data_IF_941275584066
#
_entry.id   IF_941275584066
#
_cell.length_a   1.000
_cell.length_b   1.000
_cell.length_c   1.000
_cell.angle_alpha   90.00
_cell.angle_beta   90.00
_cell.angle_gamma   90.00
#
_symmetry.space_group_name_H-M   'P 1'
#
loop_
_entity.id
_entity.type
_entity.pdbx_description
1 polymer ?
#
# COMPACT_ATOMS: atom_id res chain seq x y z
N UNK A 1 3.94 36.34 -16.98
CA UNK A 1 3.72 35.37 -16.44
C UNK A 1 5.19 34.52 -16.78
N UNK A 2 6.20 34.68 -15.78
CA UNK A 2 7.06 33.58 -16.26
C UNK A 2 6.60 32.13 -16.24
N UNK A 3 6.89 31.61 -17.15
CA UNK A 3 6.91 30.00 -17.44
C UNK A 3 7.76 29.50 -15.96
N UNK A 4 7.20 28.43 -14.87
CA UNK A 4 7.99 27.64 -14.05
C UNK A 4 8.22 26.50 -15.05
N UNK A 5 9.63 26.44 -14.60
CA UNK A 5 10.56 25.09 -14.85
C UNK A 5 9.20 24.00 -14.31
N UNK A 6 9.55 23.00 -15.33
CA UNK A 6 8.98 21.71 -14.63
C UNK A 6 9.66 20.85 -13.90
N UNK A 7 10.74 21.19 -13.65
CA UNK A 7 11.70 20.94 -12.70
C UNK A 7 10.95 22.00 -11.25
N UNK A 8 10.45 23.00 -11.21
CA UNK A 8 9.97 23.85 -10.13
C UNK A 8 8.37 23.03 -9.91
N UNK A 9 7.86 22.29 -10.54
CA UNK A 9 6.79 21.54 -10.59
C UNK A 9 6.86 20.20 -9.95
N UNK A 10 7.75 19.35 -10.29
CA UNK A 10 8.63 18.75 -9.68
C UNK A 10 9.02 18.32 -7.97
N UNK A 11 9.83 19.63 -8.11
CA UNK A 11 9.92 19.70 -6.52
C UNK A 11 8.93 20.39 -5.65
N UNK A 12 7.77 20.77 -5.96
CA UNK A 12 6.86 20.95 -5.33
C UNK A 12 5.92 19.91 -5.37
N UNK A 13 6.01 19.24 -5.90
CA UNK A 13 5.22 17.74 -5.74
C UNK A 13 5.84 16.54 -4.76
N UNK A 14 7.24 16.60 -4.79
CA UNK A 14 8.00 15.84 -3.94
C UNK A 14 7.69 16.24 -2.61
N UNK A 15 7.96 18.09 -2.00
CA UNK A 15 8.12 18.31 -1.44
C UNK A 15 6.98 17.92 -0.42
N UNK A 16 5.43 18.50 -1.10
CA UNK A 16 4.01 18.26 -0.39
C UNK A 16 4.50 16.99 -0.04
N UNK A 17 4.52 15.79 -0.68
CA UNK A 17 5.03 14.46 -0.28
C UNK A 17 5.33 14.12 0.88
N UNK A 18 6.59 14.76 0.53
CA UNK A 18 7.86 14.28 1.73
C UNK A 18 6.71 14.95 3.19
N UNK A 19 6.46 16.24 2.99
CA UNK A 19 5.71 17.12 4.26
C UNK A 19 4.41 16.53 4.81
N UNK A 20 3.60 15.64 3.95
CA UNK A 20 2.82 14.80 4.27
C UNK A 20 2.93 13.58 4.97
N UNK A 21 4.69 13.04 4.86
CA UNK A 21 4.52 11.70 4.83
C UNK A 21 5.33 12.35 6.96
N UNK A 22 6.06 13.37 7.14
CA UNK A 22 6.61 13.42 8.13
C UNK A 22 5.19 14.48 9.13
N UNK A 23 4.52 15.01 8.59
CA UNK A 23 3.16 15.59 9.38
C UNK A 23 2.24 13.99 9.95
N UNK A 24 2.39 12.81 9.31
CA UNK A 24 1.56 11.87 9.54
C UNK A 24 2.68 10.76 9.92
N UNK A 25 3.73 10.89 10.66
CA UNK A 25 4.44 9.80 10.97
C UNK A 25 3.30 9.10 11.91
N UNK A 26 3.44 7.40 11.94
CA UNK A 26 2.70 6.84 12.60
C UNK A 26 3.04 7.28 14.70
N UNK A 27 2.19 7.37 15.28
CA UNK A 27 2.45 7.68 16.91
C UNK A 27 1.91 6.21 17.36
N UNK A 28 3.08 5.78 18.25
CA UNK A 28 3.26 4.20 18.91
C UNK A 28 3.31 3.18 18.41
N UNK A 29 3.86 3.38 16.87
CA UNK A 29 4.35 1.97 16.61
C UNK A 29 5.75 2.55 16.57
N UNK A 30 6.64 1.09 16.69
CA UNK A 30 8.12 0.80 16.50
C UNK A 30 8.44 1.67 15.63
N UNK A 31 9.43 2.40 15.68
CA UNK A 31 10.62 2.83 14.68
C UNK A 31 11.68 1.50 14.11
N UNK A 32 11.76 1.87 12.75
CA UNK A 32 12.89 0.69 11.83
C UNK A 32 13.98 1.03 12.80
N UNK A 33 14.63 -0.10 13.23
CA UNK A 33 14.36 -1.05 12.38
C UNK A 33 13.70 -2.44 12.97
N UNK A 34 13.24 -2.39 13.32
CA UNK A 34 11.33 -3.39 14.52
C UNK A 34 10.70 -3.45 13.77
N UNK A 35 10.65 -4.47 13.84
CA UNK A 35 9.55 -5.41 13.16
C UNK A 35 8.37 -4.91 14.32
N UNK A 36 6.81 -5.06 14.11
CA UNK A 36 5.51 -5.26 14.64
C UNK A 36 4.93 -6.80 14.17
N UNK A 37 4.71 -7.56 15.54
CA UNK A 37 4.12 -8.51 15.25
C UNK A 37 2.90 -8.34 15.00
N UNK A 38 2.33 -8.64 14.26
CA UNK A 38 0.76 -8.33 14.07
C UNK A 38 0.19 -9.47 14.43
N UNK A 39 -1.15 -9.52 15.03
CA UNK A 39 -2.19 -10.87 15.43
C UNK A 39 -3.09 -11.20 14.53
N UNK A 40 -3.43 -10.63 13.51
CA UNK A 40 -4.15 -10.76 12.60
C UNK A 40 -3.79 -10.41 10.90
N UNK A 41 -4.27 -11.06 9.92
CA UNK A 41 -4.45 -11.16 8.48
C UNK A 41 -4.64 -9.29 8.34
N UNK A 42 -5.85 -8.90 8.71
CA UNK A 42 -7.13 -7.87 8.96
C UNK A 42 -5.76 -7.12 9.24
N UNK A 43 -4.81 -7.00 10.12
CA UNK A 43 -3.88 -5.81 10.68
C UNK A 43 -2.74 -5.59 9.50
N UNK A 44 -2.64 -6.82 8.75
CA UNK A 44 -1.45 -6.84 7.36
C UNK A 44 -2.33 -5.58 6.33
N UNK A 45 -3.43 -5.54 6.22
CA UNK A 45 -3.89 -4.83 4.93
C UNK A 45 -4.28 -3.35 5.83
N UNK A 46 -5.33 -3.23 6.70
CA UNK A 46 -5.76 -2.19 7.31
C UNK A 46 -4.39 -1.00 8.15
N UNK A 47 -3.59 -1.72 8.77
CA UNK A 47 -2.19 -0.52 9.00
C UNK A 47 -1.83 0.20 7.97
N UNK A 48 -1.17 -0.20 6.98
CA UNK A 48 -0.48 0.54 5.93
C UNK A 48 -1.28 1.37 5.40
N UNK A 49 -2.88 0.39 4.68
CA UNK A 49 -4.14 0.97 4.33
C UNK A 49 -4.04 2.51 4.70
N UNK A 50 -4.28 2.70 5.96
CA UNK A 50 -4.71 3.71 7.33
C UNK A 50 -3.29 5.13 7.53
N UNK A 51 -2.24 4.08 7.01
CA UNK A 51 -1.03 5.24 6.94
C UNK A 51 -1.05 5.41 5.74
N UNK A 52 -0.93 5.28 4.30
CA UNK A 52 -0.82 5.55 3.13
C UNK A 52 -2.44 6.25 2.99
N UNK A 53 -3.64 6.05 3.33
CA UNK A 53 -4.72 6.55 2.90
C UNK A 53 -4.37 8.46 4.02
N UNK A 54 -4.06 8.31 5.07
CA UNK A 54 -4.02 9.75 5.73
C UNK A 54 -2.91 10.60 5.52
N UNK A 55 -1.61 9.87 4.80
CA UNK A 55 -0.26 10.67 3.90
C UNK A 55 -0.99 11.21 2.41
N UNK A 56 -1.82 10.54 1.81
CA UNK A 56 -2.16 10.39 0.46
C UNK A 56 -3.12 11.52 0.56
N UNK A 57 -4.26 11.84 1.52
CA UNK A 57 -5.17 12.98 1.79
C UNK A 57 -4.55 13.90 2.50
N UNK A 58 -3.43 13.79 2.91
CA UNK A 58 -2.31 15.24 3.72
C UNK A 58 -2.00 15.86 2.29
N UNK A 59 -1.68 14.94 1.79
CA UNK A 59 -0.47 15.32 0.77
C UNK A 59 -1.31 15.76 -0.78
N UNK A 60 -2.55 15.85 -0.97
CA UNK A 60 -3.87 16.15 -1.84
C UNK A 60 -4.28 17.79 -0.99
N UNK A 61 -3.90 17.66 0.30
CA UNK A 61 -4.12 18.88 1.25
C UNK A 61 -3.25 19.90 0.62
N UNK A 62 -1.86 19.52 0.91
CA UNK A 62 -0.62 20.36 0.56
C UNK A 62 -0.48 20.61 -1.13
N UNK A 63 -1.43 20.54 -1.85
CA UNK A 63 -1.31 20.87 -2.93
C UNK A 63 -2.26 21.83 -3.20
N UNK A 64 -1.68 23.07 -3.77
CA UNK A 64 -2.67 24.50 -4.46
C UNK A 64 -3.33 24.58 -5.14
N UNK A 65 -3.72 23.63 -6.05
CA UNK A 65 -4.66 23.20 -7.16
C UNK A 65 -5.98 22.76 -6.73
N UNK A 66 -5.50 21.88 -5.28
CA UNK A 66 -6.26 20.71 -5.26
C UNK A 66 -7.69 21.60 -4.37
N UNK A 67 -6.90 23.33 -3.81
CA UNK A 67 -7.56 24.11 -3.24
C UNK A 67 -8.87 24.70 -3.79
N UNK A 68 -8.31 24.71 -5.13
CA UNK A 68 -8.75 25.70 -6.11
C UNK A 68 -10.08 24.66 -6.91
N UNK A 69 -10.57 23.49 -6.55
CA UNK A 69 -11.52 22.68 -6.78
C UNK A 69 -13.02 22.90 -5.64
N UNK A 70 -13.90 22.56 -6.05
CA UNK A 70 -15.04 22.53 -5.20
C UNK A 70 -15.18 21.54 -4.11
N UNK A 71 -15.73 21.56 -3.31
CA UNK A 71 -15.46 20.84 -1.82
C UNK A 71 -16.09 19.25 -2.21
N UNK A 72 -17.29 19.31 -2.93
CA UNK A 72 -17.76 18.11 -3.92
C UNK A 72 -17.11 17.25 -4.47
N UNK A 73 -16.34 18.32 -5.67
CA UNK A 73 -15.13 17.73 -6.33
C UNK A 73 -13.89 16.82 -5.91
N UNK A 74 -13.37 17.68 -4.40
CA UNK A 74 -12.53 17.52 -3.49
C UNK A 74 -12.25 15.37 -3.48
N UNK A 75 -13.44 15.67 -2.48
CA UNK A 75 -14.35 14.28 -2.13
C UNK A 75 -14.16 13.36 -3.08
N UNK A 76 -14.82 13.72 -4.16
CA UNK A 76 -15.13 12.55 -5.57
C UNK A 76 -13.79 12.29 -5.59
N UNK A 77 -12.75 12.92 -5.85
CA UNK A 77 -11.24 12.80 -6.35
C UNK A 77 -10.65 12.03 -5.80
N UNK A 78 -10.55 12.08 -4.19
CA UNK A 78 -9.97 11.39 -3.40
C UNK A 78 -11.13 9.65 -2.90
N UNK A 79 -12.00 9.56 -3.13
CA UNK A 79 -13.20 8.51 -2.78
C UNK A 79 -12.94 7.75 -4.11
N UNK A 80 -12.76 8.12 -5.70
CA UNK A 80 -12.15 7.11 -6.49
C UNK A 80 -10.63 6.84 -6.48
N UNK A 81 -10.09 7.79 -6.42
CA UNK A 81 -8.54 7.71 -6.65
C UNK A 81 -7.80 7.11 -5.60
N UNK A 82 -8.20 7.08 -4.57
CA UNK A 82 -7.27 7.15 -2.72
C UNK A 82 -6.99 5.60 -3.11
N UNK A 83 -7.41 4.42 -3.10
CA UNK A 83 -7.68 3.02 -3.37
C UNK A 83 -6.74 2.64 -4.30
N UNK A 84 -6.50 3.01 -5.32
CA UNK A 84 -5.48 2.74 -6.84
C UNK A 84 -4.04 3.36 -5.99
N UNK A 85 -3.86 4.92 -5.68
CA UNK A 85 -2.64 5.01 -5.54
C UNK A 85 -2.36 4.59 -4.02
N UNK A 86 -3.02 4.09 -3.23
CA UNK A 86 -2.46 3.02 -2.06
C UNK A 86 -1.94 1.60 -2.48
N UNK A 87 -2.41 1.02 -3.46
CA UNK A 87 -1.86 -0.10 -4.18
C UNK A 87 -0.58 0.12 -5.23
N UNK A 88 -0.61 1.34 -5.34
CA UNK A 88 0.48 1.95 -6.28
C UNK A 88 1.83 1.69 -5.17
N UNK A 89 1.10 2.61 -4.14
CA UNK A 89 2.60 2.88 -3.28
C UNK A 89 2.88 2.10 -2.48
N UNK A 90 2.01 0.91 -2.09
CA UNK A 90 2.72 -0.61 -1.58
C UNK A 90 3.43 -1.26 -2.55
N UNK A 91 3.15 -1.30 -3.87
CA UNK A 91 4.12 -2.21 -4.78
C UNK A 91 5.69 -0.89 -4.69
N UNK A 92 5.40 0.13 -4.67
CA UNK A 92 6.67 0.91 -4.54
C UNK A 92 7.89 0.80 -3.39
N UNK A 93 7.04 0.00 -2.45
CA UNK A 93 7.69 0.50 -0.62
C UNK A 93 7.79 -1.32 -0.67
N UNK A 94 7.76 -2.15 -1.08
CA UNK A 94 7.83 -3.23 -1.24
C UNK A 94 9.07 -3.97 -1.38
N UNK A 95 9.74 -4.50 -0.41
CA UNK A 95 11.13 -4.60 -0.39
C UNK A 95 10.94 -6.50 -0.88
N UNK A 96 10.92 -7.05 -1.90
CA UNK A 96 10.65 -8.53 -2.31
C UNK A 96 12.49 -9.41 -1.70
N UNK A 97 13.04 -8.82 -1.32
CA UNK A 97 14.65 -9.53 -0.53
C UNK A 97 13.92 -10.06 1.19
N UNK A 98 13.64 -9.15 1.81
CA UNK A 98 12.85 -9.24 3.04
C UNK A 98 11.47 -9.28 3.34
N UNK A 99 11.05 -9.54 2.52
CA UNK A 99 9.22 -9.52 2.09
C UNK A 99 8.59 -8.44 3.57
N UNK A 100 9.10 -7.62 2.81
CA UNK A 100 8.81 -6.15 3.79
C UNK A 100 8.07 -4.93 3.49
N UNK A 101 7.16 -4.33 4.03
CA UNK A 101 7.10 -3.22 3.51
C UNK A 101 7.13 -1.90 4.17
N UNK A 102 8.08 -1.20 3.67
CA UNK A 102 9.07 0.01 4.48
C UNK A 102 9.06 0.70 2.97
N UNK A 103 8.34 2.14 3.77
CA UNK A 103 8.42 3.00 3.21
C UNK A 103 9.93 4.64 3.22
N UNK A 104 10.42 4.24 2.02
CA UNK A 104 11.93 4.69 2.06
C UNK A 104 12.24 6.48 2.82
N UNK A 105 13.10 6.77 3.68
CA UNK A 105 13.66 8.22 3.69
C UNK A 105 12.45 8.00 5.72
N UNK A 106 11.85 7.10 5.86
CA UNK A 106 10.96 6.73 7.00
C UNK A 106 11.32 6.39 7.92
N UNK A 107 10.80 6.55 9.25
CA UNK A 107 11.32 5.53 10.42
C UNK A 107 10.37 4.65 10.61
N UNK A 108 9.32 4.20 9.76
CA UNK A 108 8.28 3.51 9.85
C UNK A 108 8.67 2.27 10.32
N UNK A 109 7.72 1.65 11.09
CA UNK A 109 7.70 0.20 11.08
C UNK A 109 7.78 -0.64 9.96
N UNK A 110 8.98 -1.55 9.60
CA UNK A 110 8.66 -2.52 8.65
C UNK A 110 7.78 -3.23 9.01
N UNK A 111 6.41 -3.72 8.00
CA UNK A 111 5.46 -4.81 8.23
C UNK A 111 6.21 -5.61 8.01
N UNK A 112 6.32 -7.07 8.14
CA UNK A 112 6.81 -8.22 7.67
C UNK A 112 5.54 -9.49 7.53
N UNK A 113 5.54 -9.87 5.96
CA UNK A 113 4.99 -10.86 5.62
C UNK A 113 4.82 -11.89 6.69
N UNK A 114 5.59 -12.34 6.64
CA UNK A 114 6.67 -13.75 7.61
C UNK A 114 5.88 -13.82 8.99
N UNK A 115 5.71 -12.75 9.84
CA UNK A 115 4.96 -12.49 11.03
C UNK A 115 3.97 -12.75 11.15
N UNK A 116 3.13 -12.70 9.84
CA UNK A 116 1.86 -13.80 10.18
C UNK A 116 2.17 -15.45 10.22
N UNK A 117 2.06 -15.99 11.19
CA UNK A 117 1.79 -17.11 11.90
C UNK A 117 0.89 -17.87 10.85
N UNK A 118 -0.15 -17.58 10.20
CA UNK A 118 -1.45 -17.91 9.79
C UNK A 118 -0.91 -19.02 8.53
N UNK A 119 -0.34 -19.01 7.89
CA UNK A 119 0.12 -20.22 6.90
C UNK A 119 0.49 -21.43 7.51
N UNK A 120 1.18 -21.95 8.25
CA UNK A 120 1.41 -22.99 9.51
C UNK A 120 0.19 -23.09 10.28
N UNK A 121 -1.15 -22.37 10.36
CA UNK A 121 -2.28 -22.99 11.00
C UNK A 121 -3.59 -23.39 10.03
N UNK A 122 -3.24 -22.78 9.26
CA UNK A 122 -4.19 -22.78 7.92
C UNK A 122 -3.72 -24.81 7.26
N UNK A 123 -2.55 -24.81 7.48
CA UNK A 123 -2.40 -26.15 6.77
C UNK A 123 -2.46 -27.09 7.73
N UNK A 124 -2.30 -27.39 9.12
CA UNK A 124 -2.38 -28.26 10.45
C UNK A 124 -3.71 -28.78 10.39
N UNK A 125 -5.00 -27.52 9.82
CA UNK A 125 -6.46 -28.15 9.96
C UNK A 125 -6.80 -29.43 9.02
N UNK A 126 -5.59 -29.13 7.65
CA UNK A 126 -5.86 -30.41 6.73
C UNK A 126 -5.62 -31.50 6.96
N UNK A 127 -5.20 -32.49 8.51
CA UNK A 127 -4.88 -33.71 8.75
C UNK A 127 -6.31 -34.66 7.83
N UNK A 128 -6.14 -34.61 6.67
CA UNK A 128 -7.12 -35.93 5.61
C UNK A 128 -6.10 -36.36 4.79
N UNK A 129 -5.15 -37.17 5.31
CA UNK A 129 -4.27 -38.55 4.50
C UNK A 129 -4.85 -38.52 3.16
N UNK A 130 -3.90 -38.07 2.21
CA UNK A 130 -2.86 -38.58 1.43
C UNK A 130 -2.13 -37.88 0.17
N UNK A 131 -1.33 -38.87 -0.01
CA UNK A 131 -0.31 -38.84 -1.56
C UNK A 131 0.02 -37.14 -1.46
N UNK A 132 1.27 -37.15 -1.45
CA UNK A 132 1.97 -35.53 -2.25
C UNK A 132 2.58 -36.40 -3.86
N UNK A 133 2.10 -35.38 -4.19
CA UNK A 133 2.98 -34.86 -5.33
C UNK A 133 4.38 -33.79 -4.84
N UNK A 134 5.77 -34.19 -5.01
CA UNK A 134 6.45 -32.94 -4.97
C UNK A 134 6.41 -31.84 -5.70
N UNK A 135 5.72 -30.75 -5.18
CA UNK A 135 5.66 -29.21 -6.31
C UNK A 135 7.02 -28.80 -5.64
N UNK A 136 7.74 -28.29 -6.77
CA UNK A 136 8.49 -27.47 -6.89
C UNK A 136 8.43 -26.49 -6.34
N UNK A 137 9.19 -25.20 -5.88
CA UNK A 137 8.79 -24.02 -5.26
C UNK A 137 9.71 -23.00 -6.63
N UNK A 138 9.04 -23.33 -7.88
CA UNK A 138 9.50 -22.21 -8.71
C UNK A 138 8.17 -21.45 -9.26
N UNK A 139 7.98 -20.27 -9.43
CA UNK A 139 7.01 -19.34 -9.89
C UNK A 139 6.41 -18.45 -8.51
N UNK A 140 7.19 -16.93 -8.19
CA UNK A 140 7.37 -16.11 -9.32
C UNK A 140 6.29 -15.58 -10.47
N UNK A 141 5.43 -14.75 -10.23
CA UNK A 141 4.45 -14.54 -10.76
C UNK A 141 3.21 -14.88 -10.80
N UNK A 142 2.03 -14.21 -11.17
CA UNK A 142 0.65 -14.52 -11.39
C UNK A 142 0.71 -15.37 -12.60
N UNK A 143 0.13 -15.88 -12.92
CA UNK A 143 -0.59 -16.71 -14.01
C UNK A 143 -1.77 -15.74 -14.88
N UNK A 144 -1.51 -15.80 -16.34
CA UNK A 144 -2.45 -15.19 -17.17
C UNK A 144 -3.88 -15.54 -16.90
N UNK A 145 -4.46 -16.69 -16.33
CA UNK A 145 -5.90 -17.19 -15.37
C UNK A 145 -5.76 -16.23 -14.25
N UNK A 146 -5.06 -15.78 -13.84
CA UNK A 146 -5.63 -14.80 -12.41
C UNK A 146 -5.73 -13.61 -12.53
N UNK A 147 -5.33 -13.07 -13.83
CA UNK A 147 -5.74 -11.57 -14.53
C UNK A 147 -7.02 -11.50 -14.55
N UNK A 148 -7.78 -12.98 -14.99
CA UNK A 148 -9.17 -12.75 -15.31
C UNK A 148 -10.53 -12.87 -14.27
N UNK A 149 -9.86 -12.81 -12.93
CA UNK A 149 -10.49 -12.68 -11.69
C UNK A 149 -10.70 -10.80 -11.66
N UNK A 150 -9.51 -10.13 -12.05
CA UNK A 150 -9.37 -8.21 -11.87
C UNK A 150 -10.05 -8.25 -13.18
N UNK A 151 -10.34 -8.81 -14.20
CA UNK A 151 -11.12 -8.36 -15.84
C UNK A 151 -12.59 -8.07 -15.05
N UNK A 152 -13.14 -9.42 -13.72
CA UNK A 152 -14.43 -9.45 -13.93
C UNK A 152 -14.49 -8.72 -12.40
N UNK A 153 -13.97 -8.09 -11.86
CA UNK A 153 -13.62 -6.76 -10.66
C UNK A 153 -14.05 -5.69 -11.33
N UNK A 154 -13.72 -5.16 -12.52
CA UNK A 154 -13.85 -4.08 -13.48
C UNK A 154 -14.89 -4.07 -13.92
N UNK A 155 -15.24 -5.60 -14.36
CA UNK A 155 -16.83 -5.43 -14.65
C UNK A 155 -18.18 -5.31 -13.56
N UNK A 156 -17.97 -5.61 -12.37
CA UNK A 156 -18.63 -5.13 -11.60
C UNK A 156 -18.49 -4.08 -10.73
N UNK A 157 -18.02 -3.10 -11.02
CA UNK A 157 -17.90 -1.53 -10.80
C UNK A 157 -18.83 -0.46 -11.90
N UNK A 158 -18.71 -1.48 -13.02
CA UNK A 158 -19.33 0.13 -14.38
C UNK A 158 -21.10 -0.87 -14.53
N UNK A 159 -21.60 -0.88 -13.22
CA UNK A 159 -23.11 -1.19 -13.22
C UNK A 159 -23.97 -0.58 -12.35
#
# INVERSE_FOLDING_TARGET
MEATSDWDILDKIELAYVQSIKLNSPVGLPLYPSTRKLSSTSQLINEPMNIYSTRLITYFKQLPEFYELEEDDKLTLIKYNLFGLIFIRAILIYDPINDTYQEYGTNDCALNVKDLNIFDSVIENENVQSDTPSYDTSLCLMSPKDWDILDKIELAYVQ
#
